data_IF_498759419637
#
_entry.id   IF_498759419637
#
_cell.length_a   1.000
_cell.length_b   1.000
_cell.length_c   1.000
_cell.angle_alpha   90.00
_cell.angle_beta   90.00
_cell.angle_gamma   90.00
#
_symmetry.space_group_name_H-M   'P 1'
#
loop_
_entity.id
_entity.type
_entity.pdbx_description
1 polymer ?
#
# COMPACT_ATOMS: atom_id res chain seq x y z
N UNK A 1 -8.79 47.26 -2.43
CA UNK A 1 -7.91 46.53 -0.94
C UNK A 1 -9.18 46.29 -0.13
N UNK A 2 -9.47 44.61 0.58
CA UNK A 2 -10.22 44.36 1.39
C UNK A 2 -10.09 44.60 2.65
N UNK A 3 -11.04 45.66 3.16
CA UNK A 3 -10.64 45.69 4.39
C UNK A 3 -10.74 44.40 5.72
N UNK A 4 -10.04 44.30 6.55
CA UNK A 4 -10.17 42.98 7.81
C UNK A 4 -11.75 43.03 8.21
N UNK A 5 -12.57 43.77 8.31
CA UNK A 5 -14.15 44.28 8.53
C UNK A 5 -14.92 43.85 7.85
N UNK A 6 -14.73 43.96 6.31
CA UNK A 6 -15.92 43.22 5.32
C UNK A 6 -15.26 41.89 5.10
N UNK A 7 -14.61 41.28 5.15
CA UNK A 7 -13.61 39.72 5.42
C UNK A 7 -14.47 39.32 6.63
N UNK A 8 -14.44 40.01 7.58
CA UNK A 8 -15.21 39.20 9.18
C UNK A 8 -16.54 38.82 8.57
N UNK A 9 -17.58 40.48 7.97
CA UNK A 9 -18.35 40.49 7.66
C UNK A 9 -18.84 39.21 6.94
N UNK A 10 -18.08 38.99 5.36
CA UNK A 10 -18.36 38.16 4.91
C UNK A 10 -17.98 37.06 5.55
N UNK A 11 -17.68 36.56 6.01
CA UNK A 11 -17.66 35.28 6.87
C UNK A 11 -18.85 35.01 7.48
N UNK A 12 -19.00 36.01 8.34
CA UNK A 12 -20.46 35.23 9.16
C UNK A 12 -21.46 35.21 8.24
N UNK A 13 -21.70 35.84 6.92
CA UNK A 13 -22.24 36.22 6.01
C UNK A 13 -22.60 35.05 4.79
N UNK A 14 -22.18 33.80 4.77
CA UNK A 14 -21.43 33.09 3.53
C UNK A 14 -23.05 32.96 2.80
N UNK A 15 -22.80 32.96 1.40
CA UNK A 15 -24.22 32.86 0.84
C UNK A 15 -24.54 31.27 0.88
N UNK A 16 -25.39 31.26 0.38
CA UNK A 16 -26.61 30.19 0.62
C UNK A 16 -27.12 29.38 1.57
N UNK A 17 -28.04 28.37 1.19
CA UNK A 17 -28.92 27.58 2.24
C UNK A 17 -28.33 26.11 2.55
N UNK A 18 -27.87 25.57 1.07
CA UNK A 18 -26.71 24.45 1.39
C UNK A 18 -25.73 24.37 1.79
N UNK A 19 -24.89 23.06 2.04
CA UNK A 19 -23.41 23.37 2.41
C UNK A 19 -22.78 23.48 1.64
N UNK A 20 -22.81 22.48 0.58
CA UNK A 20 -22.40 22.86 -0.86
C UNK A 20 -22.51 24.67 -1.85
N UNK A 21 -23.26 25.59 -1.09
CA UNK A 21 -23.22 26.51 -1.76
C UNK A 21 -22.19 28.01 -0.86
N UNK A 22 -22.33 27.22 0.42
CA UNK A 22 -21.67 28.04 1.51
C UNK A 22 -20.02 27.82 1.14
N UNK A 23 -19.61 26.47 0.99
CA UNK A 23 -18.59 26.01 0.57
C UNK A 23 -17.75 26.48 -0.91
N UNK A 24 -18.79 27.12 -1.89
CA UNK A 24 -18.26 27.85 -2.67
C UNK A 24 -18.29 29.05 -2.32
N UNK A 25 -19.10 29.43 -1.55
CA UNK A 25 -19.57 31.47 -1.45
C UNK A 25 -17.46 31.72 -0.30
N UNK A 26 -17.83 30.30 0.24
CA UNK A 26 -16.07 30.40 1.31
C UNK A 26 -15.09 30.01 0.30
N UNK A 27 -14.89 29.52 -0.51
CA UNK A 27 -13.62 29.49 -1.53
C UNK A 27 -13.41 31.05 -2.41
N UNK A 28 -14.85 30.95 -2.76
CA UNK A 28 -14.76 32.29 -3.57
C UNK A 28 -13.82 33.61 -2.66
N UNK A 29 -14.75 33.78 -1.04
CA UNK A 29 -14.04 34.77 -0.32
C UNK A 29 -12.24 34.56 -0.04
N UNK A 30 -11.88 33.65 -0.10
CA UNK A 30 -10.61 33.17 0.39
C UNK A 30 -9.94 33.36 -1.31
N UNK A 31 -10.29 33.47 -2.12
CA UNK A 31 -9.94 33.88 -3.84
C UNK A 31 -9.83 35.41 -3.44
N UNK A 32 -10.90 36.06 -3.16
CA UNK A 32 -10.65 37.45 -3.05
C UNK A 32 -9.66 38.10 -2.29
N UNK A 33 -9.10 37.74 -0.91
CA UNK A 33 -9.00 37.77 0.21
C UNK A 33 -7.13 37.83 -0.76
N UNK A 34 -7.04 36.37 -1.20
CA UNK A 34 -5.83 36.32 -2.11
C UNK A 34 -5.52 37.60 -3.07
N UNK A 35 -6.36 37.53 -3.70
CA UNK A 35 -5.85 38.19 -5.14
C UNK A 35 -5.72 40.23 -4.39
N UNK A 36 -6.56 40.15 -3.49
CA UNK A 36 -6.39 41.78 -2.56
C UNK A 36 -5.01 41.89 -2.22
N UNK A 37 -3.92 40.67 -2.08
CA UNK A 37 -2.72 41.18 -1.38
C UNK A 37 -2.66 41.41 0.00
N UNK A 38 -3.74 41.77 0.83
CA UNK A 38 -3.67 42.05 2.08
C UNK A 38 -3.41 41.56 3.20
N UNK A 39 -1.39 41.66 3.14
CA UNK A 39 -0.61 41.48 4.23
C UNK A 39 -1.15 41.75 5.69
N UNK A 40 -2.11 42.58 5.66
CA UNK A 40 -2.85 42.97 7.47
C UNK A 40 -4.23 42.31 7.48
N UNK A 41 -4.44 41.76 6.63
CA UNK A 41 -5.95 40.50 7.11
C UNK A 41 -5.47 39.37 7.10
N UNK A 42 -4.35 39.18 6.78
CA UNK A 42 -3.22 37.30 7.30
C UNK A 42 -3.23 37.49 8.44
N UNK A 43 -3.03 38.89 8.98
CA UNK A 43 -2.36 39.24 10.57
C UNK A 43 -3.34 38.62 11.46
N UNK A 44 -4.48 38.82 10.98
CA UNK A 44 -5.93 39.60 12.27
C UNK A 44 -7.00 38.71 11.77
N UNK A 45 -6.68 37.31 11.57
CA UNK A 45 -7.57 36.31 11.40
C UNK A 45 -7.80 36.10 12.77
N UNK A 46 -6.92 36.15 13.42
CA UNK A 46 -7.55 35.66 14.73
C UNK A 46 -8.86 36.57 15.46
N UNK A 47 -8.67 37.68 14.93
CA UNK A 47 -10.40 38.28 15.07
C UNK A 47 -11.76 37.56 14.22
N UNK A 48 -11.37 36.67 13.84
CA UNK A 48 -12.11 36.15 12.87
C UNK A 48 -12.90 35.13 13.84
N UNK A 49 -13.57 35.49 14.93
CA UNK A 49 -14.72 34.28 16.02
C UNK A 49 -15.71 33.83 15.52
N UNK A 50 -15.43 32.33 14.95
CA UNK A 50 -16.89 31.70 14.41
C UNK A 50 -17.85 31.54 16.01
N UNK A 51 -18.87 31.43 15.10
CA UNK A 51 -20.60 31.48 16.27
C UNK A 51 -20.91 29.95 15.72
N UNK A 52 -20.25 29.32 14.78
CA UNK A 52 -21.20 28.10 14.22
C UNK A 52 -19.80 27.00 14.40
N UNK A 53 -20.54 26.01 14.49
CA UNK A 53 -19.51 24.71 13.97
C UNK A 53 -18.57 24.46 12.64
N UNK A 54 -19.59 24.85 11.88
CA UNK A 54 -19.70 25.33 10.49
C UNK A 54 -18.31 25.97 10.29
N UNK A 55 -18.78 27.27 10.74
CA UNK A 55 -17.37 28.85 11.43
C UNK A 55 -16.37 27.60 11.33
N UNK A 56 -16.16 27.17 12.73
CA UNK A 56 -15.55 26.65 13.12
C UNK A 56 -14.60 25.71 12.31
N UNK A 57 -15.16 25.23 11.36
CA UNK A 57 -14.75 24.21 10.40
C UNK A 57 -13.92 25.25 8.90
N UNK A 58 -14.59 26.03 8.47
CA UNK A 58 -14.27 27.01 7.81
C UNK A 58 -12.91 28.20 8.65
N UNK A 59 -12.88 28.36 9.66
CA UNK A 59 -11.93 29.48 10.09
C UNK A 59 -10.51 28.20 10.01
N UNK A 60 -10.47 27.06 10.49
CA UNK A 60 -9.65 25.47 10.11
C UNK A 60 -9.21 25.62 8.65
N UNK A 61 -9.77 25.89 7.78
CA UNK A 61 -9.84 25.73 6.37
C UNK A 61 -9.09 27.31 5.78
N UNK A 62 -9.72 27.84 6.24
CA UNK A 62 -8.86 29.77 6.22
C UNK A 62 -7.39 29.25 6.63
N UNK A 63 -6.86 28.81 7.37
CA UNK A 63 -5.56 29.05 8.33
C UNK A 63 -4.69 27.94 7.46
N UNK A 64 -5.36 26.75 6.93
CA UNK A 64 -4.93 26.07 6.54
C UNK A 64 -4.62 26.32 4.37
N UNK A 65 -5.38 27.17 4.15
CA UNK A 65 -5.29 27.80 2.61
C UNK A 65 -3.98 28.69 3.02
N UNK A 66 -4.07 29.75 4.00
CA UNK A 66 -2.84 30.63 4.11
C UNK A 66 -1.81 30.05 5.25
N UNK A 67 -1.66 28.85 5.19
CA UNK A 67 -0.48 28.59 5.60
C UNK A 67 -0.17 28.86 6.83
N UNK A 68 -1.25 29.57 8.15
CA UNK A 68 -0.94 30.09 9.20
C UNK A 68 -0.56 29.21 10.36
N UNK A 69 0.38 28.74 10.10
CA UNK A 69 1.13 27.17 10.93
C UNK A 69 0.97 27.66 12.75
N UNK A 70 1.89 28.31 13.05
CA UNK A 70 1.34 28.97 14.53
C UNK A 70 -0.38 28.77 15.70
N UNK A 71 -1.24 29.39 14.50
CA UNK A 71 -2.67 28.77 14.77
C UNK A 71 -3.25 27.97 14.72
N UNK A 72 -2.82 26.92 13.35
CA UNK A 72 -2.73 25.73 13.49
C UNK A 72 -2.29 24.60 14.35
N UNK A 73 -1.29 24.91 14.63
CA UNK A 73 -0.74 24.50 16.21
C UNK A 73 -1.37 24.53 17.20
N UNK A 74 -2.26 25.76 17.25
CA UNK A 74 -3.35 26.00 18.61
C UNK A 74 -4.31 25.50 18.56
N UNK A 75 -5.32 25.06 17.37
CA UNK A 75 -5.96 24.28 17.43
C UNK A 75 -5.87 22.80 17.14
N UNK A 76 -4.66 22.89 16.73
CA UNK A 76 -4.12 21.11 16.81
C UNK A 76 -4.06 20.51 18.59
N UNK A 77 -3.56 21.62 19.40
CA UNK A 77 -3.56 21.12 20.93
C UNK A 77 -4.75 21.62 21.40
N UNK A 78 -5.74 21.94 20.63
CA UNK A 78 -7.12 22.06 21.67
C UNK A 78 -8.13 21.11 21.94
N UNK A 79 -7.84 19.92 21.59
CA UNK A 79 -8.22 18.63 21.47
C UNK A 79 -9.25 18.48 20.73
N UNK A 80 -9.80 19.24 19.57
CA UNK A 80 -10.28 18.96 18.51
C UNK A 80 -10.41 17.70 17.84
N UNK A 81 -10.42 16.54 17.79
CA UNK A 81 -10.15 15.35 16.50
C UNK A 81 -10.52 15.39 15.29
N UNK A 82 -11.65 16.27 14.86
CA UNK A 82 -12.09 16.23 13.45
C UNK A 82 -10.81 17.18 13.14
N UNK A 83 -11.17 18.83 13.43
CA UNK A 83 -10.11 19.83 13.13
C UNK A 83 -8.76 19.37 13.09
N UNK A 84 -8.55 18.27 13.88
CA UNK A 84 -6.64 17.94 13.82
C UNK A 84 -6.50 16.78 13.03
N UNK A 85 -7.57 15.99 12.87
CA UNK A 85 -7.30 14.83 11.47
C UNK A 85 -7.31 16.29 9.92
N UNK A 86 -7.80 17.15 9.90
CA UNK A 86 -8.24 18.05 8.80
C UNK A 86 -6.75 18.43 8.32
N UNK A 87 -5.73 19.00 9.90
CA UNK A 87 -4.69 19.90 10.00
C UNK A 87 -3.65 18.63 9.36
N UNK A 88 -3.47 17.72 10.21
CA UNK A 88 -2.63 17.01 10.11
C UNK A 88 -2.55 15.88 8.55
N UNK A 89 -3.24 16.02 7.98
CA UNK A 89 -3.39 16.05 6.51
C UNK A 89 -2.67 16.92 5.61
N UNK A 90 -2.22 17.72 6.04
CA UNK A 90 -1.39 18.69 5.12
C UNK A 90 0.26 18.18 5.63
N UNK A 91 0.62 17.81 4.31
CA UNK A 91 1.90 17.45 4.56
C UNK A 91 2.92 18.42 4.70
N UNK A 92 2.50 20.12 3.98
CA UNK A 92 3.34 21.12 4.54
C UNK A 92 3.30 21.33 5.89
N UNK A 93 2.51 21.14 6.85
CA UNK A 93 2.25 21.44 7.82
C UNK A 93 2.91 20.89 8.76
N UNK A 94 2.88 19.02 8.74
CA UNK A 94 4.19 18.36 8.86
C UNK A 94 5.18 18.65 8.75
N UNK A 95 5.87 19.49 7.50
CA UNK A 95 7.27 19.48 7.08
C UNK A 95 7.20 20.61 7.89
N UNK A 96 6.49 21.57 8.29
CA UNK A 96 6.48 22.75 9.19
C UNK A 96 7.32 22.47 10.65
N UNK A 97 6.33 21.78 11.13
CA UNK A 97 6.36 20.99 12.67
C UNK A 97 7.90 20.32 13.12
N UNK A 98 8.74 19.94 11.85
CA UNK A 98 9.54 19.52 11.98
C UNK A 98 11.03 20.37 12.15
N UNK A 99 10.52 21.27 11.45
CA UNK A 99 11.45 22.56 11.37
C UNK A 99 11.52 23.21 12.75
N UNK A 100 10.24 23.59 13.21
CA UNK A 100 10.44 23.92 14.39
C UNK A 100 10.53 23.29 15.53
N UNK A 101 10.54 22.31 15.57
CA UNK A 101 10.47 21.33 16.76
C UNK A 101 11.59 20.47 16.49
N UNK A 102 12.32 20.53 17.52
CA UNK A 102 13.32 19.47 17.68
C UNK A 102 12.73 17.71 17.76
N UNK A 103 13.20 16.62 17.26
CA UNK A 103 12.55 15.14 17.58
C UNK A 103 12.05 15.13 19.50
N UNK A 104 12.79 15.35 20.11
CA UNK A 104 12.46 15.29 21.61
C UNK A 104 11.29 16.39 22.18
N UNK A 105 11.45 17.24 21.42
CA UNK A 105 10.65 18.60 21.61
C UNK A 105 9.28 17.98 20.68
N UNK A 106 9.20 17.29 20.05
CA UNK A 106 7.81 17.12 18.75
C UNK A 106 7.14 15.51 19.91
N UNK A 107 8.22 15.19 20.77
CA UNK A 107 7.47 14.14 21.65
C UNK A 107 7.06 14.69 22.42
N UNK A 108 7.99 15.24 23.51
CA UNK A 108 7.78 15.26 25.26
C UNK A 108 6.93 16.72 24.74
N UNK A 109 7.03 17.80 24.19
CA UNK A 109 5.92 19.09 24.20
C UNK A 109 4.87 19.14 23.45
N UNK A 110 5.15 18.53 22.39
CA UNK A 110 3.69 18.37 21.75
C UNK A 110 2.74 16.72 21.55
N UNK A 111 3.38 16.09 21.31
CA UNK A 111 2.59 14.80 21.61
C UNK A 111 1.54 14.50 22.67
N UNK A 112 2.57 14.93 23.91
CA UNK A 112 2.22 15.22 25.25
C UNK A 112 0.58 15.72 25.35
N UNK A 113 0.41 16.36 24.85
CA UNK A 113 -1.24 17.33 24.15
C UNK A 113 -1.66 16.72 23.36
N UNK A 114 -1.36 15.75 22.87
CA UNK A 114 -2.20 15.22 21.50
C UNK A 114 -3.44 14.11 21.77
N UNK A 115 -4.28 13.78 21.38
CA UNK A 115 -4.45 12.52 21.56
C UNK A 115 -3.91 11.12 20.89
N UNK A 116 -3.96 10.14 21.08
CA UNK A 116 -3.27 9.02 20.60
C UNK A 116 -3.57 8.68 18.83
N UNK A 117 -4.98 8.95 18.75
CA UNK A 117 -5.33 8.97 17.18
C UNK A 117 -4.35 10.26 16.32
N UNK A 118 -4.23 11.49 17.08
CA UNK A 118 -3.96 12.21 16.13
C UNK A 118 -1.90 11.75 16.32
N UNK A 119 -1.60 11.75 17.22
CA UNK A 119 -0.02 11.30 17.30
C UNK A 119 0.12 10.31 16.26
N UNK A 120 -0.24 9.21 16.38
CA UNK A 120 -0.39 8.00 15.00
C UNK A 120 -0.56 8.15 13.92
N UNK A 121 -1.40 9.30 13.95
CA UNK A 121 -2.07 10.42 11.95
C UNK A 121 -0.37 11.03 12.11
N UNK A 122 -0.05 11.55 12.84
CA UNK A 122 1.37 12.99 12.70
C UNK A 122 2.45 11.31 12.43
N UNK A 123 2.82 10.66 12.72
CA UNK A 123 3.66 9.44 12.63
C UNK A 123 3.70 8.66 11.39
N UNK A 124 2.83 8.62 10.96
CA UNK A 124 2.50 7.81 9.46
C UNK A 124 2.66 8.73 8.65
N UNK A 125 2.26 9.95 8.85
CA UNK A 125 2.74 11.04 8.05
C UNK A 125 4.30 11.47 7.75
N UNK A 126 5.27 11.00 9.13
CA UNK A 126 6.48 11.63 9.19
C UNK A 126 7.12 10.49 7.92
N UNK A 127 6.61 9.13 8.00
CA UNK A 127 7.29 8.15 7.61
C UNK A 127 6.74 7.86 6.06
N UNK A 128 6.13 8.92 5.15
CA UNK A 128 5.78 8.57 4.36
C UNK A 128 6.51 10.07 3.58
N UNK A 129 6.60 11.35 4.44
CA UNK A 129 6.81 12.39 3.79
C UNK A 129 8.25 13.23 4.20
N UNK A 130 9.34 12.17 4.76
CA UNK A 130 10.52 12.58 5.43
C UNK A 130 11.57 11.34 4.65
N UNK A 131 12.08 12.05 3.88
CA UNK A 131 13.60 11.03 3.83
C UNK A 131 14.98 11.01 4.61
N UNK A 132 15.22 11.99 5.18
CA UNK A 132 15.97 11.67 6.50
C UNK A 132 15.87 10.69 7.51
N UNK A 133 16.51 9.88 7.25
CA UNK A 133 16.80 8.60 8.16
C UNK A 133 17.24 9.18 9.35
N UNK A 134 17.99 9.77 9.59
CA UNK A 134 19.27 10.42 10.97
C UNK A 134 18.08 10.57 11.86
N UNK A 135 17.15 11.46 10.82
CA UNK A 135 15.45 12.24 11.98
C UNK A 135 14.99 11.33 12.10
N UNK A 136 14.90 10.12 11.28
CA UNK A 136 13.51 9.38 11.93
C UNK A 136 14.15 8.40 12.67
N UNK A 137 14.99 8.17 12.88
CA UNK A 137 15.70 7.21 13.69
C UNK A 137 16.28 8.08 15.20
N UNK A 138 16.25 8.74 15.17
CA UNK A 138 16.08 10.01 16.27
C UNK A 138 14.75 9.61 16.69
N UNK A 139 13.96 10.36 16.18
CA UNK A 139 12.29 9.97 16.64
C UNK A 139 11.91 8.87 17.29
N UNK A 140 12.21 7.62 16.42
CA UNK A 140 11.98 6.25 16.53
C UNK A 140 12.61 6.03 17.77
N UNK A 141 14.05 6.35 18.79
CA UNK A 141 14.38 6.44 19.63
C UNK A 141 13.77 7.04 20.53
N UNK A 142 13.76 8.15 20.32
CA UNK A 142 12.71 9.12 21.18
C UNK A 142 11.34 8.63 21.76
N UNK A 143 10.54 8.48 20.89
CA UNK A 143 9.28 7.55 20.86
C UNK A 143 9.09 6.21 21.67
N UNK A 144 10.47 5.33 21.68
CA UNK A 144 10.72 3.82 22.38
C UNK A 144 10.73 4.49 23.70
N UNK A 145 11.41 5.24 24.15
CA UNK A 145 11.68 5.97 25.30
C UNK A 145 10.72 6.08 26.00
N UNK A 146 9.67 7.08 25.70
CA UNK A 146 8.54 7.38 25.88
C UNK A 146 7.47 6.79 26.18
N UNK A 147 7.07 6.32 25.05
CA UNK A 147 5.54 5.71 24.76
C UNK A 147 5.63 4.19 23.98
N UNK A 148 6.85 3.52 24.34
CA UNK A 148 7.72 2.23 24.64
C UNK A 148 7.10 1.67 22.55
N UNK A 149 7.46 0.57 23.02
CA UNK A 149 7.93 -0.15 21.01
C UNK A 149 7.02 -0.38 20.38
N UNK A 150 5.47 -0.43 20.78
CA UNK A 150 4.40 -0.67 19.85
C UNK A 150 4.09 0.57 19.07
N UNK A 151 4.57 1.83 19.81
CA UNK A 151 3.91 3.23 19.32
C UNK A 151 5.16 3.19 18.15
N UNK A 152 6.45 3.22 18.74
CA UNK A 152 7.44 3.32 17.83
C UNK A 152 7.89 3.04 16.66
N UNK A 153 6.88 1.25 16.97
CA UNK A 153 7.12 0.54 15.36
C UNK A 153 6.36 1.35 13.91
N UNK A 154 5.58 2.06 14.48
CA UNK A 154 4.87 2.31 13.09
C UNK A 154 5.79 3.72 12.45
N UNK A 155 6.79 4.48 13.06
CA UNK A 155 8.35 4.96 12.11
C UNK A 155 9.20 3.71 11.61
N UNK A 156 9.02 2.69 12.01
CA UNK A 156 10.15 1.33 11.96
C UNK A 156 10.41 2.00 10.47
N UNK A 157 9.27 1.70 9.38
CA UNK A 157 9.74 1.91 8.42
C UNK A 157 10.28 3.06 7.24
N UNK A 158 10.29 3.99 7.88
CA UNK A 158 11.27 5.41 7.80
C UNK A 158 12.68 5.17 8.18
N UNK A 159 13.17 4.42 8.86
CA UNK A 159 14.25 4.19 9.66
C UNK A 159 15.39 3.80 9.17
N UNK A 160 16.36 3.80 9.20
CA UNK A 160 17.41 3.38 8.11
C UNK A 160 17.69 1.95 8.09
N UNK A 161 18.17 1.43 7.34
CA UNK A 161 18.24 0.06 7.00
C UNK A 161 18.51 -0.69 7.74
N UNK A 162 19.88 0.13 8.38
CA UNK A 162 20.48 -1.22 9.67
C UNK A 162 19.86 -0.94 11.14
N UNK A 163 19.38 -0.37 11.00
CA UNK A 163 18.19 0.24 11.86
C UNK A 163 17.14 -0.93 12.21
N UNK A 164 16.53 -0.80 11.00
CA UNK A 164 15.52 -2.08 10.58
C UNK A 164 15.94 -3.22 10.89
N UNK A 165 16.44 -3.62 10.07
CA UNK A 165 17.61 -5.13 10.17
C UNK A 165 17.93 -5.26 11.89
N UNK A 166 18.25 -4.36 12.57
CA UNK A 166 18.58 -4.65 13.86
C UNK A 166 17.23 -5.15 14.66
N UNK A 167 16.60 -3.93 14.79
CA UNK A 167 15.02 -4.57 15.37
C UNK A 167 14.38 -5.65 14.97
N UNK A 168 14.24 -5.61 13.54
CA UNK A 168 13.75 -6.76 13.17
C UNK A 168 14.53 -8.72 13.72
N UNK A 169 15.58 -8.38 13.88
CA UNK A 169 16.46 -9.28 14.87
C UNK A 169 16.04 -9.36 16.29
N UNK A 170 15.95 -8.53 16.90
CA UNK A 170 15.92 -8.34 18.58
C UNK A 170 14.12 -9.00 18.59
N UNK A 171 13.35 -8.02 18.23
CA UNK A 171 12.27 -8.13 18.55
C UNK A 171 11.19 -8.36 18.07
N UNK A 172 11.40 -9.05 16.79
CA UNK A 172 10.10 -9.51 15.33
C UNK A 172 8.96 -9.12 15.46
N UNK A 173 8.82 -7.45 15.23
CA UNK A 173 7.29 -7.48 15.67
C UNK A 173 6.80 -7.67 14.68
N UNK A 174 5.47 -7.71 15.30
CA UNK A 174 4.36 -7.95 14.50
C UNK A 174 3.79 -6.92 13.58
N UNK A 175 4.70 -6.85 11.74
CA UNK A 175 3.93 -5.62 11.28
C UNK A 175 2.82 -6.19 10.34
N UNK A 176 2.08 -4.71 9.99
CA UNK A 176 1.22 -4.37 9.48
C UNK A 176 1.37 -4.78 8.14
N UNK A 177 0.12 -5.16 7.28
CA UNK A 177 0.42 -5.11 5.64
C UNK A 177 0.97 -3.93 4.96
N UNK A 178 0.24 -2.78 5.85
CA UNK A 178 0.92 -1.14 5.04
C UNK A 178 2.03 -1.24 5.55
N UNK A 179 2.79 -0.98 6.35
CA UNK A 179 4.70 -1.30 7.17
C UNK A 179 4.82 -2.06 5.84
N UNK A 180 4.95 -3.65 5.71
CA UNK A 180 4.97 -4.10 4.58
C UNK A 180 5.61 -3.71 3.70
N UNK A 181 4.29 -3.43 3.38
CA UNK A 181 4.45 -2.65 1.80
C UNK A 181 5.63 -1.29 1.29
N UNK A 182 5.56 -0.52 2.74
CA UNK A 182 6.31 0.09 2.98
C UNK A 182 7.97 0.16 2.49
N UNK A 183 8.23 -1.21 3.82
CA UNK A 183 9.59 -1.75 3.87
C UNK A 183 9.96 -2.50 2.51
N UNK A 184 8.97 -3.26 1.73
CA UNK A 184 9.36 -3.64 0.59
C UNK A 184 10.16 -2.37 -0.61
N UNK A 185 9.07 -1.56 -0.53
CA UNK A 185 9.42 -0.29 -1.56
C UNK A 185 10.81 0.39 -1.46
N UNK A 186 11.34 0.00 0.00
CA UNK A 186 12.20 1.41 0.66
C UNK A 186 13.49 -0.04 0.20
N UNK A 187 13.78 -1.56 0.41
CA UNK A 187 14.69 -2.41 0.65
C UNK A 187 14.14 -3.39 0.46
N UNK A 188 13.77 -4.18 -0.53
CA UNK A 188 13.61 -5.78 -0.93
C UNK A 188 14.16 -6.59 0.47
N UNK A 189 15.49 -6.85 0.55
CA UNK A 189 16.22 -7.20 1.26
C UNK A 189 15.47 -7.18 2.97
N UNK A 190 15.15 -6.79 2.96
CA UNK A 190 14.70 -6.06 4.83
C UNK A 190 13.20 -7.29 4.62
N UNK A 191 12.76 -7.29 3.79
CA UNK A 191 11.66 -8.31 3.41
C UNK A 191 12.07 -10.20 3.87
N UNK A 192 13.16 -10.35 3.23
CA UNK A 192 13.60 -11.40 3.37
C UNK A 192 14.40 -11.73 4.72
N UNK A 193 14.83 -10.09 4.82
CA UNK A 193 15.21 -10.79 6.47
C UNK A 193 13.96 -10.62 7.36
N UNK A 194 13.09 -10.12 7.21
CA UNK A 194 11.59 -10.31 8.25
C UNK A 194 10.81 -11.83 8.35
N UNK A 195 10.67 -12.19 6.99
CA UNK A 195 10.31 -13.43 6.67
C UNK A 195 11.07 -14.80 7.38
N UNK A 196 12.18 -14.53 7.38
CA UNK A 196 13.68 -15.32 7.92
C UNK A 196 13.23 -15.20 9.19
N UNK A 197 13.50 -14.31 10.16
CA UNK A 197 13.24 -13.74 11.82
C UNK A 197 11.91 -14.72 12.03
N UNK A 198 10.56 -14.67 11.37
CA UNK A 198 9.50 -15.08 11.54
C UNK A 198 9.58 -16.45 11.43
N UNK A 199 9.76 -17.25 10.48
CA UNK A 199 10.12 -18.56 9.77
C UNK A 199 11.17 -19.47 11.41
N UNK A 200 12.11 -18.85 12.03
CA UNK A 200 13.00 -19.05 12.56
C UNK A 200 12.40 -19.10 14.65
N UNK A 201 11.49 -18.53 13.91
CA UNK A 201 10.59 -18.07 15.69
C UNK A 201 9.04 -19.08 15.36
N UNK A 202 9.38 -19.93 14.21
CA UNK A 202 7.82 -20.39 14.14
C UNK A 202 6.06 -19.87 14.04
N UNK A 203 6.72 -18.48 13.41
CA UNK A 203 5.74 -17.80 12.78
C UNK A 203 4.76 -18.34 11.58
N UNK A 204 3.28 -18.41 11.74
CA UNK A 204 2.68 -18.55 10.64
C UNK A 204 2.71 -17.20 9.31
N UNK A 205 3.49 -17.74 8.80
CA UNK A 205 3.77 -16.58 7.30
C UNK A 205 2.81 -16.57 6.30
N UNK A 206 1.98 -17.81 6.49
CA UNK A 206 0.66 -17.91 5.35
C UNK A 206 -1.05 -16.69 6.04
N UNK A 207 -0.19 -16.07 7.05
CA UNK A 207 -1.29 -15.26 7.82
C UNK A 207 -2.32 -14.81 6.84
N UNK A 208 -3.73 -14.66 6.68
CA UNK A 208 -4.59 -14.08 5.89
C UNK A 208 -4.45 -12.50 5.51
N UNK A 209 -4.18 -11.79 7.03
CA UNK A 209 -3.74 -10.90 7.25
C UNK A 209 -2.70 -10.19 6.40
N UNK A 210 -1.75 -10.74 5.94
CA UNK A 210 -1.07 -10.21 4.45
C UNK A 210 -1.46 -10.28 3.43
N UNK A 211 -2.59 -11.27 3.04
CA UNK A 211 -2.87 -11.41 1.87
C UNK A 211 -2.93 -9.97 0.97
N UNK A 212 -3.10 -8.91 1.88
CA UNK A 212 -3.09 -7.72 0.76
C UNK A 212 -1.54 -7.34 0.35
N UNK A 213 -0.54 -7.34 1.34
CA UNK A 213 0.96 -7.69 1.02
C UNK A 213 1.60 -8.15 0.28
N UNK A 214 1.22 -9.59 0.13
CA UNK A 214 1.44 -10.73 -0.53
C UNK A 214 0.97 -10.31 -2.33
N UNK A 215 -0.36 -9.74 -2.37
CA UNK A 215 -0.78 -9.28 -3.68
C UNK A 215 -0.09 -7.97 -4.15
N UNK A 216 0.48 -7.08 -3.12
CA UNK A 216 1.22 -6.12 -3.78
C UNK A 216 2.42 -6.68 -4.06
N UNK A 217 3.14 -7.56 -3.69
CA UNK A 217 4.73 -7.83 -3.58
C UNK A 217 4.73 -8.86 -5.32
N UNK A 218 3.34 -9.33 -5.58
CA UNK A 218 3.64 -10.02 -6.54
C UNK A 218 3.02 -9.05 -7.55
N UNK A 219 2.77 -8.01 -7.20
CA UNK A 219 2.44 -7.03 -8.08
C UNK A 219 3.64 -6.36 -8.42
N UNK A 220 4.25 -6.04 -7.77
CA UNK A 220 5.56 -4.79 -7.58
C UNK A 220 6.53 -5.88 -8.51
N UNK A 221 6.65 -6.70 -7.91
CA UNK A 221 8.12 -7.71 -8.42
C UNK A 221 7.52 -9.48 -8.04
N UNK A 222 6.99 -10.15 -9.38
CA UNK A 222 6.92 -11.27 -9.40
C UNK A 222 7.39 -12.20 -9.63
N UNK A 223 8.78 -12.03 -9.35
CA UNK A 223 10.19 -13.10 -9.33
C UNK A 223 10.53 -12.73 -8.15
N UNK A 224 10.56 -11.75 -7.05
CA UNK A 224 10.92 -11.87 -5.49
C UNK A 224 9.75 -12.47 -5.08
N UNK A 225 7.92 -12.11 -5.38
CA UNK A 225 7.42 -12.85 -4.92
C UNK A 225 6.91 -14.40 -4.54
N UNK A 226 7.44 -15.34 -6.21
CA UNK A 226 7.68 -16.57 -5.96
C UNK A 226 9.35 -17.05 -5.51
N UNK A 227 10.00 -16.29 -5.33
CA UNK A 227 11.39 -16.86 -4.44
C UNK A 227 10.84 -17.20 -2.85
N UNK A 228 10.31 -15.65 -2.34
CA UNK A 228 9.97 -16.14 -0.91
C UNK A 228 8.86 -16.70 -0.46
N UNK A 229 8.20 -17.17 -1.66
CA UNK A 229 6.60 -17.93 -1.77
C UNK A 229 7.67 -19.64 -1.64
N UNK A 230 8.58 -19.44 -2.55
CA UNK A 230 9.11 -21.19 -2.44
C UNK A 230 9.82 -21.97 -1.61
N UNK A 231 10.77 -20.29 -0.76
CA UNK A 231 11.51 -20.14 0.51
C UNK A 231 10.83 -20.94 1.50
N UNK A 232 10.05 -20.33 1.61
CA UNK A 232 8.71 -20.21 2.88
C UNK A 232 7.71 -20.93 3.03
N UNK A 233 7.49 -21.98 1.51
CA UNK A 233 6.80 -23.17 1.63
C UNK A 233 5.16 -22.16 1.57
N UNK A 234 4.68 -20.63 0.82
CA UNK A 234 3.50 -20.18 1.15
C UNK A 234 2.72 -20.29 0.19
N UNK A 235 1.59 -20.52 0.43
CA UNK A 235 0.29 -20.57 -0.91
C UNK A 235 0.60 -19.44 -1.73
N UNK A 236 0.58 -19.42 -2.80
CA UNK A 236 1.25 -18.67 -4.23
C UNK A 236 -0.71 -18.74 -4.44
N UNK A 237 -0.59 -17.27 -4.47
CA UNK A 237 -2.01 -16.89 -4.41
C UNK A 237 -1.79 -16.43 -6.34
N UNK A 238 -3.25 -16.81 -6.95
CA UNK A 238 -3.17 -16.17 -8.51
C UNK A 238 -2.80 -15.11 -8.55
N UNK A 239 -1.92 -15.12 -9.64
CA UNK A 239 -1.79 -13.44 -10.11
C UNK A 239 -1.93 -12.91 -10.84
N UNK A 240 -2.57 -11.58 -11.21
CA UNK A 240 -3.50 -10.53 -11.66
C UNK A 240 -2.87 -10.61 -13.40
N UNK A 241 -3.65 -10.41 -14.45
CA UNK A 241 -3.60 -10.12 -15.99
C UNK A 241 -1.92 -9.83 -16.05
N UNK A 242 -1.25 -8.79 -16.02
CA UNK A 242 -0.34 -7.72 -15.99
C UNK A 242 0.75 -8.38 -15.07
N UNK A 243 0.83 -9.06 -14.15
CA UNK A 243 1.71 -9.31 -13.17
C UNK A 243 2.18 -10.63 -13.98
N UNK A 244 0.96 -11.49 -14.53
CA UNK A 244 1.51 -12.75 -14.90
C UNK A 244 2.12 -12.54 -16.72
N UNK A 245 2.44 -11.69 -16.75
CA UNK A 245 3.06 -11.27 -18.22
C UNK A 245 3.97 -11.01 -17.99
N UNK A 246 4.15 -9.93 -16.96
CA UNK A 246 5.15 -9.61 -16.45
C UNK A 246 6.33 -10.25 -15.68
N UNK A 247 6.01 -11.13 -15.07
CA UNK A 247 6.77 -12.51 -14.91
C UNK A 247 7.12 -13.25 -15.62
N UNK A 248 6.11 -13.60 -16.59
CA UNK A 248 6.75 -14.38 -17.91
C UNK A 248 8.02 -14.11 -18.85
N UNK A 249 7.53 -12.09 -18.43
CA UNK A 249 9.17 -11.88 -19.48
C UNK A 249 10.11 -11.84 -18.78
N UNK A 250 9.95 -12.28 -17.25
CA UNK A 250 11.42 -11.77 -16.15
C UNK A 250 11.90 -13.07 -16.36
N UNK A 251 10.68 -14.55 -16.25
CA UNK A 251 11.33 -15.71 -15.60
C UNK A 251 11.01 -16.85 -16.51
N UNK A 252 10.85 -16.65 -18.26
CA UNK A 252 10.51 -17.02 -19.14
C UNK A 252 10.51 -18.84 -18.87
N UNK A 253 11.90 -18.75 -18.77
CA UNK A 253 12.40 -20.39 -18.53
C UNK A 253 12.39 -21.17 -17.21
N UNK A 254 11.86 -20.47 -16.17
CA UNK A 254 11.66 -21.23 -15.18
C UNK A 254 10.38 -21.55 -15.06
N UNK A 255 9.09 -20.62 -15.72
CA UNK A 255 8.15 -20.55 -16.16
C UNK A 255 7.94 -21.93 -17.19
N UNK A 256 8.49 -22.73 -17.75
CA UNK A 256 8.48 -23.35 -19.03
C UNK A 256 9.10 -24.72 -18.70
N UNK A 257 10.04 -24.70 -17.48
CA UNK A 257 10.59 -25.60 -16.51
C UNK A 257 9.78 -26.04 -15.39
N UNK A 258 9.15 -25.33 -15.05
CA UNK A 258 7.97 -26.52 -13.56
C UNK A 258 6.60 -25.69 -14.08
N UNK A 259 5.93 -26.57 -14.74
CA UNK A 259 4.33 -25.87 -15.72
C UNK A 259 3.59 -25.83 -14.37
N UNK A 260 3.61 -27.30 -13.74
CA UNK A 260 2.88 -27.50 -12.38
C UNK A 260 2.75 -26.18 -11.25
N UNK A 261 3.86 -25.97 -11.34
CA UNK A 261 4.11 -24.66 -10.23
C UNK A 261 3.29 -23.13 -10.17
N UNK A 262 2.83 -22.81 -11.49
CA UNK A 262 3.21 -21.61 -12.36
C UNK A 262 1.54 -21.77 -12.78
N UNK A 263 0.94 -23.15 -13.54
CA UNK A 263 -0.38 -23.23 -13.86
C UNK A 263 -1.07 -22.51 -13.22
N UNK A 264 -1.24 -22.82 -11.52
CA UNK A 264 -2.22 -22.81 -10.36
C UNK A 264 -1.72 -21.21 -10.05
N UNK A 265 -0.60 -20.98 -10.05
CA UNK A 265 -0.50 -19.41 -9.45
C UNK A 265 -0.32 -18.30 -10.64
N UNK A 266 -0.69 -18.49 -12.16
CA UNK A 266 -0.69 -17.45 -12.93
C UNK A 266 -1.49 -17.63 -13.73
N UNK A 267 -2.41 -16.49 -13.92
CA UNK A 267 -3.27 -16.02 -15.10
C UNK A 267 -3.49 -17.05 -16.31
N UNK A 268 -4.18 -18.15 -16.20
CA UNK A 268 -3.89 -19.04 -17.58
C UNK A 268 -4.39 -18.11 -19.03
N UNK A 269 -5.80 -17.27 -18.77
CA UNK A 269 -5.56 -16.42 -20.49
C UNK A 269 -4.11 -15.73 -20.62
N UNK A 270 -3.66 -15.14 -19.54
CA UNK A 270 -1.92 -14.06 -19.97
C UNK A 270 -1.22 -14.90 -19.92
N UNK A 271 -0.88 -16.17 -19.67
CA UNK A 271 -0.14 -17.74 -19.47
C UNK A 271 0.08 -18.06 -21.06
N UNK A 272 -1.31 -18.84 -21.31
CA UNK A 272 -1.01 -19.18 -22.79
C UNK A 272 -0.63 -18.40 -23.99
N UNK A 273 -1.78 -17.12 -23.67
CA UNK A 273 -1.42 -16.16 -24.71
C UNK A 273 -0.05 -15.14 -24.69
N UNK A 274 0.79 -15.09 -23.35
CA UNK A 274 2.56 -14.68 -23.37
C UNK A 274 3.06 -15.86 -23.61
N UNK A 275 3.18 -16.94 -23.63
CA UNK A 275 4.17 -18.19 -23.92
C UNK A 275 3.84 -18.35 -25.25
N UNK A 276 2.69 -18.08 -26.42
CA UNK A 276 2.49 -17.99 -27.08
C UNK A 276 2.95 -19.39 -28.19
N UNK A 277 4.29 -19.35 -29.13
CA UNK A 277 4.95 -20.28 -29.54
C UNK A 277 5.13 -21.46 -28.66
N UNK A 278 5.48 -21.36 -27.79
CA UNK A 278 6.40 -21.95 -26.47
C UNK A 278 5.28 -22.95 -25.37
N UNK A 279 4.08 -22.39 -25.74
CA UNK A 279 2.77 -23.18 -25.32
C UNK A 279 2.34 -24.14 -25.34
N UNK A 280 2.68 -24.72 -26.64
CA UNK A 280 2.30 -26.19 -26.69
C UNK A 280 3.33 -27.21 -26.01
N UNK A 281 4.83 -27.21 -25.53
CA UNK A 281 5.50 -27.54 -25.01
C UNK A 281 5.29 -27.49 -23.49
N UNK A 282 5.05 -26.22 -23.21
CA UNK A 282 4.40 -26.07 -21.23
C UNK A 282 3.61 -26.79 -21.39
N UNK A 283 1.95 -27.01 -22.21
CA UNK A 283 0.85 -27.48 -22.40
C UNK A 283 1.71 -28.98 -22.00
N UNK A 284 2.05 -29.33 -22.56
CA UNK A 284 2.83 -30.99 -22.51
C UNK A 284 3.46 -31.50 -21.43
N UNK A 285 4.04 -30.46 -20.99
CA UNK A 285 5.19 -30.94 -19.25
C UNK A 285 4.26 -30.66 -18.48
N UNK A 286 2.73 -29.81 -18.29
CA UNK A 286 1.87 -29.54 -17.50
C UNK A 286 1.10 -30.82 -16.96
N UNK A 287 1.00 -32.17 -18.62
CA UNK A 287 0.30 -33.42 -18.55
C UNK A 287 0.71 -33.58 -16.89
N UNK A 288 0.40 -34.55 -15.86
CA UNK A 288 0.48 -35.34 -15.09
C UNK A 288 1.29 -36.56 -15.75
N UNK A 289 2.15 -36.94 -14.89
CA UNK A 289 3.33 -38.30 -15.24
C UNK A 289 2.32 -39.38 -15.45
N UNK A 290 1.27 -39.81 -14.55
CA UNK A 290 0.12 -41.04 -14.90
C UNK A 290 -0.92 -40.52 -15.29
N UNK A 291 -1.24 -41.91 -16.34
CA UNK A 291 -2.64 -41.49 -17.24
C UNK A 291 -3.57 -41.30 -16.28
N UNK A 292 -3.33 -42.32 -15.47
CA UNK A 292 -4.72 -42.15 -14.67
C UNK A 292 -5.12 -40.69 -13.73
N UNK A 293 -4.10 -39.86 -13.32
CA UNK A 293 -4.36 -38.44 -12.65
C UNK A 293 -4.59 -37.45 -14.33
N UNK A 294 -5.01 -38.01 -15.34
CA UNK A 294 -5.27 -37.44 -15.91
C UNK A 294 -6.44 -36.86 -16.33
N UNK A 295 -7.18 -37.88 -15.50
CA UNK A 295 -8.74 -37.39 -15.33
C UNK A 295 -9.27 -35.96 -14.51
N UNK A 296 -8.23 -35.86 -13.36
CA UNK A 296 -8.57 -34.81 -12.43
C UNK A 296 -7.68 -33.57 -12.72
N UNK A 297 -6.52 -33.45 -14.04
CA UNK A 297 -6.01 -32.43 -14.05
C UNK A 297 -6.08 -31.02 -14.21
N UNK A 298 -6.13 -29.94 -13.42
CA UNK A 298 -6.37 -28.76 -13.95
C UNK A 298 -5.57 -28.00 -15.36
N UNK A 299 -5.20 -28.27 -16.01
CA UNK A 299 -4.46 -28.18 -16.80
C UNK A 299 -5.55 -28.45 -18.37
N UNK A 300 -6.53 -28.83 -17.87
CA UNK A 300 -7.61 -29.10 -19.18
C UNK A 300 -8.58 -27.97 -18.94
N UNK A 301 -8.36 -26.54 -18.69
CA UNK A 301 -8.63 -25.51 -18.73
C UNK A 301 -7.83 -24.93 -19.22
N UNK A 302 -6.23 -24.69 -19.52
CA UNK A 302 -5.88 -23.41 -20.22
C UNK A 302 -6.08 -24.23 -21.45
N UNK A 303 -6.27 -25.09 -22.05
CA UNK A 303 -6.26 -25.41 -23.76
C UNK A 303 -7.33 -24.25 -24.37
N UNK A 304 -8.66 -24.01 -23.48
CA UNK A 304 -9.63 -23.18 -23.69
C UNK A 304 -9.26 -21.50 -24.49
N UNK A 305 -7.79 -21.51 -23.61
CA UNK A 305 -7.37 -20.14 -23.69
C UNK A 305 -6.65 -20.17 -25.38
N UNK A 306 -6.04 -21.41 -25.66
CA UNK A 306 -5.32 -21.22 -27.06
C UNK A 306 -6.54 -20.89 -27.97
N UNK A 307 -5.91 -21.39 -29.29
CA UNK A 307 -6.50 -21.05 -30.64
C UNK A 307 -7.46 -22.19 -31.14
N UNK A 308 -8.60 -21.62 -31.54
CA UNK A 308 -9.61 -22.67 -31.16
C UNK A 308 -9.69 -23.61 -32.40
N UNK A 309 -9.35 -23.47 -33.38
CA UNK A 309 -8.93 -24.12 -34.08
C UNK A 309 -7.63 -25.50 -34.00
N UNK A 310 -7.33 -25.22 -33.46
CA UNK A 310 -5.49 -25.77 -33.07
C UNK A 310 -5.95 -26.34 -31.60
N UNK A 311 -6.93 -26.01 -30.71
CA UNK A 311 -7.02 -27.19 -29.75
C UNK A 311 -6.99 -28.44 -29.36
N UNK A 312 -7.67 -29.35 -30.60
CA UNK A 312 -7.64 -30.73 -30.15
C UNK A 312 -6.65 -31.22 -31.01
N UNK A 313 -5.91 -30.63 -32.14
CA UNK A 313 -4.84 -31.17 -32.30
C UNK A 313 -4.02 -30.86 -31.21
N UNK A 314 -3.59 -29.47 -30.61
CA UNK A 314 -2.67 -29.77 -29.27
C UNK A 314 -3.04 -30.91 -28.19
N UNK A 315 -3.86 -30.78 -27.72
CA UNK A 315 -4.82 -32.14 -27.18
C UNK A 315 -4.38 -32.92 -27.12
N UNK A 316 -4.46 -33.70 -28.71
CA UNK A 316 -4.02 -35.04 -28.84
C UNK A 316 -2.37 -35.17 -29.05
N UNK A 317 -1.84 -34.50 -29.77
CA UNK A 317 -0.65 -34.47 -29.64
C UNK A 317 0.20 -34.76 -28.26
N UNK A 318 -0.09 -33.91 -27.64
CA UNK A 318 0.23 -33.36 -25.87
C UNK A 318 0.18 -34.58 -25.30
N UNK A 319 -0.99 -35.41 -25.88
CA UNK A 319 -1.23 -36.61 -24.87
C UNK A 319 -0.23 -37.75 -25.53
N UNK A 320 0.15 -38.15 -26.82
CA UNK A 320 0.11 -38.80 -27.01
C UNK A 320 2.01 -38.84 -26.86
N UNK A 321 2.48 -37.48 -27.30
CA UNK A 321 3.73 -37.25 -26.58
C UNK A 321 4.10 -37.73 -25.18
N UNK A 322 3.49 -37.51 -24.28
CA UNK A 322 3.54 -37.82 -22.58
C UNK A 322 3.24 -38.95 -22.38
N UNK A 323 1.98 -39.78 -22.97
CA UNK A 323 1.94 -41.05 -22.69
C UNK A 323 2.06 -42.34 -23.53
N UNK A 324 2.66 -42.18 -24.51
CA UNK A 324 2.79 -43.07 -25.68
C UNK A 324 1.57 -43.94 -26.32
N UNK A 325 0.58 -42.98 -25.73
CA UNK A 325 -0.90 -43.24 -26.47
C UNK A 325 -1.64 -42.65 -27.30
N UNK A 326 -2.61 -43.59 -27.84
CA UNK A 326 -3.28 -42.58 -29.01
C UNK A 326 -4.92 -42.21 -27.75
N UNK A 327 -4.99 -40.80 -28.00
CA UNK A 327 -6.38 -40.76 -27.14
C UNK A 327 -7.56 -41.03 -27.63
N UNK A 328 -7.46 -41.43 -29.13
CA UNK A 328 -8.53 -42.25 -29.91
C UNK A 328 -9.16 -43.85 -29.37
N UNK A 329 -7.73 -44.56 -28.54
CA UNK A 329 -7.99 -45.61 -28.36
C UNK A 329 -9.00 -45.46 -26.61
N UNK A 330 -8.33 -44.69 -26.12
CA UNK A 330 -8.42 -44.51 -24.80
C UNK A 330 -10.13 -43.76 -24.62
N UNK A 331 -10.96 -43.22 -25.55
CA UNK A 331 -12.11 -43.15 -25.40
C UNK A 331 -13.00 -44.32 -25.07
N UNK A 332 -12.94 -45.58 -25.93
CA UNK A 332 -13.15 -46.90 -25.82
C UNK A 332 -12.63 -47.46 -23.59
N UNK A 333 -11.87 -46.80 -23.32
CA UNK A 333 -11.70 -47.51 -21.79
C UNK A 333 -12.68 -46.76 -20.89
N UNK A 334 -13.02 -45.59 -21.20
CA UNK A 334 -13.72 -44.49 -20.22
C UNK A 334 -15.24 -44.39 -20.29
N UNK A 335 -15.92 -45.53 -21.00
CA UNK A 335 -17.02 -45.62 -21.19
C UNK A 335 -17.67 -47.13 -20.74
N UNK A 336 -16.85 -47.38 -20.28
CA UNK A 336 -16.83 -48.98 -19.70
C UNK A 336 -16.24 -49.36 -17.83
N UNK A 337 -16.40 -48.09 -17.02
CA UNK A 337 -16.40 -47.49 -16.12
C UNK A 337 -17.57 -46.50 -15.55
#
# INVERSE_FOLDING_TARGET
MMEVQDIIKEFHNLQGVLLREKNKSFHSLLRKVEDSGSASVLQNIKELVPVTYLEETFKVEFLIYFKKSEDLLNVLTSGDEIRSCKIVRQDWFIKDLLKKFSSSELIVKLFSKLSLSIRLKILKRLVINIKDENRIDELFETLHRTYGLKIALVLLPGCSNEKIKDHLKKNIPSLSASQLKLLFNKDKTIIATYFEEMEKNGENLDDYKWKSFFNYMGRMDPSFYFEIADKYKLYKRKLGRKSTKKFIDMEREKVLNKPEDYSRSLRSDALVRKLGKDFPKFYEKSLPSSIHDFRYCHVKNLIRYYTKNKRYELYCNAFESRYNKSLRIISNIWIKD
#
